data_IF_198684078340
#
_entry.id   IF_198684078340
#
_cell.length_a   1.000
_cell.length_b   1.000
_cell.length_c   1.000
_cell.angle_alpha   90.00
_cell.angle_beta   90.00
_cell.angle_gamma   90.00
#
_symmetry.space_group_name_H-M   'P 1'
#
loop_
_entity.id
_entity.type
_entity.pdbx_description
1 polymer ?
#
# COMPACT_ATOMS: atom_id res chain seq x y z
N UNK A 1 3.82 23.31 9.33
CA UNK A 1 5.01 22.25 9.79
C UNK A 1 5.17 21.31 9.46
N UNK A 2 6.14 20.86 8.87
CA UNK A 2 6.69 20.29 7.79
C UNK A 2 7.08 18.98 8.74
N UNK A 3 6.81 18.19 9.17
CA UNK A 3 6.95 16.62 10.08
C UNK A 3 8.19 15.79 8.94
N UNK A 4 9.15 15.43 9.27
CA UNK A 4 9.79 14.75 8.41
C UNK A 4 9.58 13.90 9.15
N UNK A 5 9.25 12.27 8.82
CA UNK A 5 8.80 11.48 9.25
C UNK A 5 10.39 10.44 8.73
N UNK A 6 11.65 10.47 9.83
CA UNK A 6 12.23 9.85 9.30
C UNK A 6 12.02 8.46 10.69
N UNK A 7 11.54 7.47 9.74
CA UNK A 7 10.71 6.46 10.82
C UNK A 7 11.02 4.51 9.64
N UNK A 8 10.78 3.75 10.49
CA UNK A 8 10.17 2.22 9.74
C UNK A 8 8.76 2.58 9.43
N UNK A 9 8.54 2.83 8.42
CA UNK A 9 6.89 2.84 7.72
C UNK A 9 6.39 1.39 6.99
N UNK A 10 5.24 1.70 7.44
CA UNK A 10 4.29 0.88 6.38
C UNK A 10 3.41 1.41 4.96
N UNK A 11 3.57 0.78 4.19
CA UNK A 11 3.45 1.66 3.07
C UNK A 11 2.11 0.21 2.27
N UNK A 12 1.31 0.82 1.92
CA UNK A 12 -0.03 -0.01 1.78
C UNK A 12 -0.19 0.64 0.25
N UNK A 13 -0.53 -0.15 -0.71
CA UNK A 13 -0.66 0.92 -2.29
C UNK A 13 -1.95 -0.33 -2.96
N UNK A 14 -3.07 0.83 -3.41
CA UNK A 14 -4.06 0.24 -4.60
C UNK A 14 -3.12 0.04 -5.78
N UNK A 15 -3.19 -0.57 -6.73
CA UNK A 15 -2.75 -0.89 -7.82
C UNK A 15 -3.71 0.23 -9.46
N UNK A 16 -4.81 -0.10 -8.97
CA UNK A 16 -5.55 0.28 -10.03
C UNK A 16 -6.18 1.94 -10.05
N UNK A 17 -5.89 3.03 -10.91
CA UNK A 17 -5.35 4.08 -11.31
C UNK A 17 -4.63 4.29 -9.95
N UNK A 18 -3.64 4.32 -9.17
CA UNK A 18 -2.58 4.22 -8.11
C UNK A 18 -1.25 4.46 -8.71
N UNK A 19 -0.77 3.29 -9.25
CA UNK A 19 0.69 2.98 -9.77
C UNK A 19 0.43 3.58 -11.27
N UNK A 20 1.67 3.79 -12.46
CA UNK A 20 2.03 3.70 -13.61
C UNK A 20 2.07 3.07 -14.36
N UNK A 21 2.01 1.60 -13.94
CA UNK A 21 1.44 0.62 -15.00
C UNK A 21 -0.19 0.38 -15.38
N UNK A 22 -1.07 1.21 -14.16
CA UNK A 22 -2.27 1.65 -14.92
C UNK A 22 -2.62 3.10 -14.34
N UNK A 23 -2.41 3.81 -14.77
CA UNK A 23 -2.66 4.78 -14.16
C UNK A 23 -3.97 5.92 -14.23
N UNK A 24 -4.43 6.69 -12.98
CA UNK A 24 -5.53 7.60 -13.39
C UNK A 24 -5.22 8.27 -14.77
N UNK A 25 -6.36 8.64 -15.59
CA UNK A 25 -6.31 9.50 -17.00
C UNK A 25 -5.93 10.88 -16.84
N UNK A 26 -6.17 11.37 -16.30
CA UNK A 26 -5.40 13.34 -15.63
C UNK A 26 -4.67 13.62 -14.89
N UNK A 27 -4.29 12.48 -14.16
CA UNK A 27 -3.33 12.84 -12.71
C UNK A 27 -2.10 12.01 -12.70
N UNK A 28 -1.19 12.64 -11.82
CA UNK A 28 -0.26 11.82 -11.83
C UNK A 28 -0.27 10.48 -11.11
N UNK A 29 0.42 9.30 -11.23
CA UNK A 29 0.46 7.75 -10.44
C UNK A 29 1.59 7.99 -9.70
N UNK A 30 1.60 6.84 -8.88
CA UNK A 30 2.94 6.43 -8.58
C UNK A 30 3.92 5.58 -8.75
N UNK A 31 4.90 6.11 -9.18
CA UNK A 31 5.98 4.96 -10.04
C UNK A 31 5.89 3.48 -9.36
N UNK A 32 5.85 2.91 -10.51
CA UNK A 32 6.25 0.99 -10.05
C UNK A 32 7.68 1.40 -9.31
N UNK A 33 8.38 1.56 -10.04
CA UNK A 33 10.08 1.75 -9.56
C UNK A 33 10.50 2.03 -8.15
N UNK A 34 9.20 3.40 -7.73
CA UNK A 34 9.27 4.06 -6.58
C UNK A 34 8.88 2.76 -5.41
N UNK A 35 7.82 1.93 -5.78
CA UNK A 35 7.50 0.74 -4.85
C UNK A 35 8.51 -0.04 -4.67
N UNK A 36 9.38 -0.63 -5.72
CA UNK A 36 9.90 -1.34 -5.71
C UNK A 36 11.24 -1.45 -5.07
N UNK A 37 12.11 -0.03 -5.42
CA UNK A 37 12.93 0.35 -4.29
C UNK A 37 12.49 0.55 -2.93
N UNK A 38 11.49 1.03 -2.53
CA UNK A 38 11.04 0.98 -0.92
C UNK A 38 11.02 -0.73 -0.35
N UNK A 39 10.95 -1.18 -1.69
CA UNK A 39 10.62 -2.69 -1.40
C UNK A 39 11.84 -3.41 -0.99
N UNK A 40 12.74 -3.15 -1.85
CA UNK A 40 13.99 -3.87 -1.85
C UNK A 40 15.23 -3.26 -1.42
N UNK A 41 15.30 -1.50 -1.18
CA UNK A 41 16.53 -1.47 -0.83
C UNK A 41 16.39 -0.70 0.55
N UNK A 42 15.18 0.05 1.02
CA UNK A 42 14.75 0.35 2.40
C UNK A 42 14.27 -0.44 3.24
N UNK A 43 13.90 0.00 4.69
CA UNK A 43 13.57 -1.27 5.88
C UNK A 43 12.23 -0.94 5.96
N UNK A 44 11.50 -0.08 4.81
CA UNK A 44 9.80 -0.40 5.08
C UNK A 44 9.15 -1.32 4.54
N UNK A 45 7.79 -1.68 5.41
CA UNK A 45 7.08 -3.00 4.81
C UNK A 45 6.33 -2.18 3.62
N UNK A 46 5.73 -2.63 2.66
CA UNK A 46 5.44 -2.47 1.43
C UNK A 46 4.43 -3.58 0.96
N UNK A 47 3.10 -2.76 1.09
CA UNK A 47 1.99 -4.29 0.74
C UNK A 47 1.08 -3.78 0.07
N UNK A 48 0.72 -4.52 -0.75
CA UNK A 48 -0.81 -4.45 -1.87
C UNK A 48 -1.87 -4.53 -1.24
N UNK A 49 -2.80 -3.22 -1.25
CA UNK A 49 -4.03 -3.72 -1.00
C UNK A 49 -5.17 -3.55 -1.27
N UNK A 50 -5.16 -3.36 -2.95
CA UNK A 50 -5.50 -3.23 -3.65
C UNK A 50 -6.18 -4.53 -4.90
N UNK A 51 -5.94 -4.63 -6.22
CA UNK A 51 -5.69 -5.61 -7.19
C UNK A 51 -4.17 -6.11 -6.72
N UNK A 52 -4.38 -7.41 -6.81
CA UNK A 52 -2.97 -8.12 -6.22
C UNK A 52 -2.19 -8.45 -7.54
N UNK A 53 -2.57 -8.26 -8.57
CA UNK A 53 -1.04 -7.30 -9.88
C UNK A 53 -0.22 -7.39 -9.47
N UNK A 54 -0.62 -6.29 -8.88
CA UNK A 54 0.64 -5.67 -8.30
C UNK A 54 1.49 -6.23 -7.12
N UNK A 55 1.33 -7.18 -6.34
CA UNK A 55 2.49 -8.21 -6.36
C UNK A 55 3.46 -8.67 -6.97
N UNK A 56 3.39 -9.01 -8.02
CA UNK A 56 4.05 -10.04 -9.49
C UNK A 56 4.95 -8.76 -10.11
N UNK A 57 3.88 -7.45 -10.33
CA UNK A 57 4.59 -6.00 -10.81
C UNK A 57 5.44 -5.81 -10.16
N UNK A 58 5.43 -5.56 -8.53
CA UNK A 58 6.52 -4.71 -7.82
C UNK A 58 7.10 -5.70 -6.82
N UNK A 59 7.55 -6.59 -6.81
CA UNK A 59 7.36 -7.89 -6.32
C UNK A 59 7.37 -8.15 -4.37
N UNK A 60 6.48 -7.28 -4.70
CA UNK A 60 5.38 -6.95 -2.86
C UNK A 60 4.71 -8.21 -2.28
N UNK A 61 4.22 -8.66 -1.00
CA UNK A 61 3.26 -8.88 -0.49
C UNK A 61 2.09 -8.42 -0.78
N UNK A 62 0.87 -9.21 -0.10
CA UNK A 62 -0.61 -8.23 -0.45
C UNK A 62 -1.42 -9.11 0.46
N UNK A 63 -2.63 -9.29 0.30
CA UNK A 63 -3.53 -9.41 1.33
C UNK A 63 -3.41 -10.90 1.59
N UNK A 64 -3.40 -11.76 0.85
CA UNK A 64 -3.61 -13.20 1.13
C UNK A 64 -2.36 -13.80 1.86
N UNK A 65 -1.16 -12.64 1.73
CA UNK A 65 0.25 -13.15 2.79
C UNK A 65 0.10 -13.11 4.61
N UNK A 66 -0.73 -11.23 4.15
CA UNK A 66 -1.46 -10.85 5.43
C UNK A 66 -2.21 -11.76 6.23
N UNK A 67 -3.18 -12.30 5.37
CA UNK A 67 -4.73 -12.77 6.31
C UNK A 67 -3.40 -13.97 6.69
N UNK A 68 -2.62 -14.87 6.06
CA UNK A 68 -1.90 -16.28 6.50
C UNK A 68 -0.98 -15.75 7.66
N UNK A 69 -0.12 -14.71 7.58
CA UNK A 69 0.56 -14.06 8.72
C UNK A 69 -0.13 -13.64 10.02
N UNK A 70 -1.37 -13.32 9.81
CA UNK A 70 -2.55 -13.39 11.01
C UNK A 70 -3.38 -14.70 11.69
N UNK A 71 -2.82 -15.95 10.59
CA UNK A 71 -3.83 -17.04 10.73
C UNK A 71 -5.73 -16.44 11.00
N UNK A 72 -5.97 -15.58 10.68
CA UNK A 72 -7.12 -15.08 10.23
C UNK A 72 -8.36 -15.88 9.54
N UNK A 73 -9.04 -16.50 9.96
CA UNK A 73 -10.18 -17.23 9.93
C UNK A 73 -10.41 -17.28 7.85
N UNK A 74 -10.35 -16.25 7.63
CA UNK A 74 -10.46 -16.12 6.13
C UNK A 74 -9.19 -17.21 5.90
N UNK A 75 -8.17 -17.02 5.78
CA UNK A 75 -7.56 -18.61 5.06
C UNK A 75 -7.97 -19.79 4.87
N UNK A 76 -8.69 -20.12 5.76
CA UNK A 76 -10.06 -21.56 4.89
C UNK A 76 -10.29 -20.75 3.57
N UNK A 77 -10.17 -20.26 3.15
CA UNK A 77 -11.31 -19.51 2.40
C UNK A 77 -10.52 -19.36 1.18
N UNK A 78 -9.54 -19.30 0.67
CA UNK A 78 -8.32 -18.55 -0.45
C UNK A 78 -8.07 -19.76 -1.52
N UNK A 79 -8.39 -19.61 -2.68
CA UNK A 79 -7.17 -20.21 -3.31
C UNK A 79 -6.50 -19.75 -3.80
N UNK A 80 -5.16 -20.11 -4.92
CA UNK A 80 -3.89 -19.07 -5.41
C UNK A 80 -4.52 -18.24 -6.44
N UNK A 81 -5.73 -18.34 -6.65
CA UNK A 81 -6.16 -17.88 -8.15
C UNK A 81 -7.19 -16.36 -7.76
N UNK A 82 -7.50 -16.48 -6.31
CA UNK A 82 -8.46 -15.53 -5.82
C UNK A 82 -8.07 -14.15 -6.10
N UNK A 83 -8.60 -13.71 -7.25
CA UNK A 83 -7.88 -11.94 -7.44
C UNK A 83 -8.95 -11.04 -6.78
N UNK A 84 -10.09 -11.44 -6.27
CA UNK A 84 -10.98 -10.94 -6.70
C UNK A 84 -11.74 -10.03 -5.32
N UNK A 85 -11.30 -8.49 -4.99
CA UNK A 85 -12.64 -8.23 -4.19
C UNK A 85 -14.01 -8.49 -4.23
N UNK A 86 -14.28 -9.44 -5.17
CA UNK A 86 -16.18 -9.90 -5.60
C UNK A 86 -16.28 -11.14 -4.68
N UNK A 87 -15.37 -11.56 -4.04
CA UNK A 87 -15.39 -13.35 -3.61
C UNK A 87 -16.06 -12.71 -1.95
N UNK A 88 -17.16 -13.53 -1.88
CA UNK A 88 -17.88 -13.24 -0.50
C UNK A 88 -17.30 -13.95 0.39
N UNK A 89 -16.63 -13.22 1.67
CA UNK A 89 -15.66 -13.33 2.40
C UNK A 89 -14.38 -13.08 2.45
N UNK A 90 -14.13 -12.08 1.13
CA UNK A 90 -13.26 -11.20 1.51
C UNK A 90 -12.62 -10.11 1.99
N UNK A 91 -11.69 -10.13 2.53
CA UNK A 91 -11.54 -8.49 3.62
C UNK A 91 -11.65 -7.55 3.00
N UNK A 92 -12.76 -6.56 3.25
CA UNK A 92 -12.75 -5.12 2.81
C UNK A 92 -11.34 -4.52 2.40
N UNK A 93 -11.68 -3.36 1.97
CA UNK A 93 -10.54 -2.42 2.24
C UNK A 93 -9.69 -1.64 3.36
N UNK A 94 -10.60 -1.31 3.74
CA UNK A 94 -10.29 -1.08 4.99
C UNK A 94 -9.85 -1.81 5.88
N UNK A 95 -10.48 -3.08 5.86
CA UNK A 95 -10.01 -4.26 6.71
C UNK A 95 -8.35 -4.69 6.47
N UNK A 96 -8.33 -4.85 4.59
CA UNK A 96 -6.79 -4.60 4.50
C UNK A 96 -5.81 -4.13 5.12
N UNK A 97 -5.91 -3.30 5.20
CA UNK A 97 -5.29 -1.96 5.88
C UNK A 97 -5.02 -2.11 7.31
N UNK A 98 -6.13 -1.98 8.15
CA UNK A 98 -5.98 -2.25 9.24
C UNK A 98 -5.47 -3.65 9.66
N UNK A 99 -5.35 -4.66 8.92
CA UNK A 99 -4.23 -6.07 9.16
C UNK A 99 -2.86 -5.65 9.17
N UNK A 100 -2.78 -4.89 8.42
CA UNK A 100 -1.08 -4.04 8.37
C UNK A 100 -0.72 -3.66 9.56
N UNK A 101 -1.43 -2.76 9.96
CA UNK A 101 -1.22 -2.14 11.61
C UNK A 101 -0.93 -3.34 12.75
N UNK A 102 -1.99 -4.48 12.38
CA UNK A 102 -1.57 -5.56 13.36
C UNK A 102 -0.14 -6.52 13.11
N UNK A 103 -0.18 -6.62 11.96
CA UNK A 103 0.87 -7.26 11.34
C UNK A 103 2.43 -6.52 11.83
N UNK A 104 2.68 -5.08 12.32
CA UNK A 104 3.21 -3.92 11.94
C UNK A 104 2.96 -3.20 13.24
N UNK A 105 2.68 -3.83 14.61
CA UNK A 105 2.33 -2.42 15.51
C UNK A 105 3.33 -1.63 16.17
N UNK A 106 5.18 -1.85 16.09
CA UNK A 106 6.14 -1.23 16.16
C UNK A 106 6.55 -0.31 15.13
N UNK A 107 5.58 -0.46 13.52
CA UNK A 107 6.03 1.07 12.98
C UNK A 107 5.67 2.52 13.47
N UNK A 108 6.17 3.17 13.15
CA UNK A 108 6.95 4.62 13.40
C UNK A 108 5.26 5.37 12.37
N UNK A 109 5.13 4.65 11.48
CA UNK A 109 4.11 5.26 10.95
C UNK A 109 3.08 4.51 9.82
N UNK A 110 2.07 4.75 9.52
CA UNK A 110 1.12 4.02 8.30
C UNK A 110 0.62 4.99 7.38
N UNK A 111 1.02 4.67 6.52
CA UNK A 111 0.55 5.20 4.96
C UNK A 111 -0.27 4.48 3.62
N UNK A 112 -1.27 4.62 3.43
CA UNK A 112 -1.94 4.62 2.33
C UNK A 112 -2.09 5.37 1.05
N UNK A 113 -2.30 4.42 0.54
CA UNK A 113 -2.07 5.45 -0.92
C UNK A 113 -2.93 4.63 -2.50
N UNK A 114 -4.53 5.16 -2.37
CA UNK A 114 -5.20 4.74 -3.03
C UNK A 114 -6.55 5.67 -3.84
N UNK A 115 -6.75 5.52 -4.71
CA UNK A 115 -7.89 6.26 -5.58
C UNK A 115 -9.03 6.65 -4.66
N UNK A 116 -9.34 5.62 -3.74
CA UNK A 116 -10.63 5.88 -3.05
C UNK A 116 -10.24 6.05 -1.63
N UNK A 117 -11.61 7.30 -1.42
CA UNK A 117 -11.03 7.65 0.08
C UNK A 117 -10.82 6.64 1.27
N UNK A 118 -9.55 6.65 2.17
CA UNK A 118 -9.84 6.09 3.40
C UNK A 118 -9.35 6.72 4.47
N UNK A 119 -9.22 8.02 4.55
CA UNK A 119 -8.93 9.00 5.53
C UNK A 119 -10.10 8.58 7.05
N UNK A 120 -10.86 8.16 6.61
CA UNK A 120 -11.30 7.78 7.48
C UNK A 120 -11.11 6.83 9.01
N UNK A 121 -9.54 5.71 8.25
CA UNK A 121 -9.16 4.68 9.16
C UNK A 121 -8.36 5.22 10.13
N UNK A 122 -8.75 4.92 11.24
CA UNK A 122 -7.59 5.88 12.31
C UNK A 122 -6.30 5.26 12.41
N UNK A 123 -5.40 6.57 12.85
CA UNK A 123 -4.11 5.82 12.94
C UNK A 123 -2.95 5.87 11.31
N UNK A 124 -3.89 5.72 10.30
CA UNK A 124 -3.72 5.86 8.88
C UNK A 124 -3.98 7.44 8.08
N UNK A 125 -2.83 7.62 7.45
CA UNK A 125 -2.26 8.64 6.52
C UNK A 125 -2.84 8.52 5.28
N UNK A 126 -3.97 8.51 4.92
CA UNK A 126 -4.43 8.42 3.38
C UNK A 126 -3.96 10.02 2.45
N UNK A 127 -3.29 9.00 1.13
CA UNK A 127 -2.86 9.87 0.04
C UNK A 127 -3.66 9.81 -1.26
N UNK A 128 -4.32 10.50 -1.98
CA UNK A 128 -4.40 9.93 -3.31
C UNK A 128 -3.16 10.03 -4.07
N UNK A 129 -3.46 9.11 -4.75
CA UNK A 129 -2.15 8.74 -5.49
C UNK A 129 -1.16 10.14 -6.08
N UNK A 130 -1.75 10.91 -6.63
CA UNK A 130 -1.12 12.66 -6.75
C UNK A 130 -0.91 12.91 -5.99
N UNK A 131 -1.38 13.10 -4.88
CA UNK A 131 -1.31 14.31 -3.67
C UNK A 131 0.34 13.39 -3.24
N UNK A 132 0.53 12.04 -3.04
CA UNK A 132 1.35 11.16 -2.70
C UNK A 132 2.44 11.69 -3.49
N UNK A 133 2.64 11.51 -4.59
CA UNK A 133 3.88 12.03 -5.29
C UNK A 133 4.49 13.40 -5.46
N UNK A 134 3.37 14.41 -5.31
CA UNK A 134 3.25 15.64 -4.61
C UNK A 134 4.65 15.85 -4.06
N UNK A 135 4.16 15.13 -2.57
CA UNK A 135 4.39 15.53 -1.16
C UNK A 135 5.70 14.30 -1.05
N UNK A 136 5.95 13.31 -1.71
CA UNK A 136 7.53 12.84 -2.02
C UNK A 136 7.98 13.43 -2.65
N UNK A 137 7.87 14.21 -4.07
CA UNK A 137 9.02 15.24 -4.52
C UNK A 137 9.23 16.78 -3.92
N UNK A 138 8.26 16.70 -3.02
CA UNK A 138 8.73 18.28 -2.26
C UNK A 138 9.74 17.44 -1.14
N UNK A 139 9.64 16.65 -0.89
CA UNK A 139 10.21 16.17 0.67
C UNK A 139 9.09 16.32 1.82
N UNK A 140 8.21 16.33 1.80
CA UNK A 140 6.98 16.76 3.09
C UNK A 140 6.78 15.22 3.83
N UNK A 141 7.12 14.53 2.81
CA UNK A 141 7.20 13.00 3.33
C UNK A 141 8.65 12.43 2.86
N UNK A 142 9.55 12.19 4.25
CA UNK A 142 11.03 11.55 3.62
C UNK A 142 11.27 10.59 3.37
N UNK A 143 10.89 10.19 2.10
CA UNK A 143 11.12 9.08 1.16
C UNK A 143 12.10 8.96 0.18
N UNK A 144 13.18 8.11 -0.03
CA UNK A 144 14.02 8.31 -0.96
C UNK A 144 13.72 7.44 -2.55
N UNK A 145 13.73 8.41 -3.00
CA UNK A 145 13.54 7.48 -4.26
C UNK A 145 14.13 7.69 -5.51
N UNK A 146 14.40 6.88 -6.55
CA UNK A 146 15.22 6.81 -7.90
C UNK A 146 15.07 8.19 -8.44
N UNK A 147 15.55 8.30 -9.35
CA UNK A 147 15.48 9.23 -10.36
C UNK A 147 15.05 8.89 -11.35
N UNK A 148 13.70 9.39 -11.64
CA UNK A 148 13.28 9.25 -13.09
C UNK A 148 14.20 9.37 -14.64
#
# INVERSE_FOLDING_TARGET
>A
MSTSVSGYLVLAFDRDRTVDVNPPADRSAVPLSWIEHWANETDHEVWAIGNQRLKSEAGIPGVREAVMRLENEWYREFNETDDDEHVDGWPRRARRVEMLAELFPDADDYLVVDDKDLSYIEDWTHYYPWEFVDVVRSGDVDLEVTAD
#
